data_IF_773236057036
#
_entry.id   IF_773236057036
#
_cell.length_a   1.000
_cell.length_b   1.000
_cell.length_c   1.000
_cell.angle_alpha   90.00
_cell.angle_beta   90.00
_cell.angle_gamma   90.00
#
_symmetry.space_group_name_H-M   'P 1'
#
loop_
_entity.id
_entity.type
_entity.pdbx_description
1 polymer ?
#
# COMPACT_ATOMS: atom_id res chain seq x y z
N UNK A 1 13.67 -29.72 10.20
CA UNK A 1 13.87 -28.76 9.49
C UNK A 1 13.07 -27.41 9.18
N UNK A 2 12.44 -26.60 9.32
CA UNK A 2 11.20 -25.97 8.84
C UNK A 2 11.92 -24.95 7.50
N UNK A 3 11.36 -24.87 6.07
CA UNK A 3 11.97 -24.40 5.17
C UNK A 3 12.14 -23.06 5.74
N UNK A 4 12.75 -22.55 5.00
CA UNK A 4 12.95 -20.94 5.23
C UNK A 4 11.74 -20.13 4.28
N UNK A 5 11.48 -19.09 4.99
CA UNK A 5 10.01 -18.31 4.43
C UNK A 5 10.74 -17.81 2.67
N UNK A 6 9.21 -17.77 2.00
CA UNK A 6 10.38 -17.58 0.75
C UNK A 6 9.87 -15.81 0.50
N UNK A 7 10.77 -15.10 -0.27
CA UNK A 7 11.26 -13.86 0.05
C UNK A 7 10.01 -12.60 -0.37
N UNK A 8 8.79 -13.56 -1.41
CA UNK A 8 7.36 -12.78 -1.09
C UNK A 8 6.72 -12.53 -0.20
N UNK A 9 6.16 -14.04 0.31
CA UNK A 9 6.20 -13.87 2.10
C UNK A 9 6.27 -13.40 2.81
N UNK A 10 7.82 -13.28 2.79
CA UNK A 10 8.28 -12.37 3.84
C UNK A 10 8.47 -11.21 3.51
N UNK A 11 8.35 -10.16 2.88
CA UNK A 11 8.01 -8.69 2.33
C UNK A 11 6.48 -8.72 2.69
N UNK A 12 5.84 -9.52 2.20
CA UNK A 12 4.31 -9.33 2.30
C UNK A 12 3.53 -9.50 3.46
N UNK A 13 4.39 -10.40 4.66
CA UNK A 13 4.06 -10.14 5.87
C UNK A 13 4.48 -9.16 6.51
N UNK A 14 5.67 -8.39 5.77
CA UNK A 14 5.93 -7.08 6.92
C UNK A 14 4.72 -6.35 6.05
N UNK A 15 4.91 -5.74 4.96
CA UNK A 15 3.50 -5.39 4.32
C UNK A 15 2.50 -5.42 5.04
N UNK A 16 1.36 -6.91 5.20
CA UNK A 16 0.61 -6.67 6.34
C UNK A 16 0.64 -5.95 7.96
N UNK A 17 1.62 -6.30 8.13
CA UNK A 17 1.87 -5.78 9.66
C UNK A 17 1.97 -4.19 10.01
N UNK A 18 2.34 -3.64 8.21
CA UNK A 18 2.37 -2.33 8.28
C UNK A 18 1.22 -1.79 8.08
N UNK A 19 0.36 -2.62 7.30
CA UNK A 19 -1.19 -2.65 7.09
C UNK A 19 -2.01 -2.49 8.54
N UNK A 20 -1.41 -3.01 9.31
CA UNK A 20 -2.45 -3.10 10.74
C UNK A 20 -2.16 -1.97 11.60
N UNK A 21 -1.36 -0.58 11.24
CA UNK A 21 -1.10 0.80 12.21
C UNK A 21 -2.04 1.55 11.03
N UNK A 22 -3.16 1.00 9.93
CA UNK A 22 -3.76 1.63 8.96
C UNK A 22 -4.64 2.91 9.97
N UNK A 23 -4.87 3.97 9.80
CA UNK A 23 -6.08 4.71 10.43
C UNK A 23 -7.48 4.88 9.89
N UNK A 24 -7.44 4.20 8.28
CA UNK A 24 -8.77 4.00 7.56
C UNK A 24 -9.37 2.60 8.56
N UNK A 25 -11.29 3.20 8.21
CA UNK A 25 -12.13 2.52 8.80
C UNK A 25 -12.47 1.60 7.80
N UNK A 26 -12.22 1.82 6.63
CA UNK A 26 -13.05 1.02 5.28
C UNK A 26 -12.21 -0.09 5.29
N UNK A 27 -11.10 -0.28 4.92
CA UNK A 27 -9.83 -0.90 4.41
C UNK A 27 -8.53 0.04 4.80
N UNK A 28 -7.58 -1.48 5.03
CA UNK A 28 -5.99 -1.11 5.63
C UNK A 28 -5.12 -1.57 4.88
N UNK A 29 -4.36 -0.86 4.29
CA UNK A 29 -3.28 -1.44 3.23
C UNK A 29 -2.30 -0.80 3.52
N UNK A 30 -1.00 -2.17 3.21
CA UNK A 30 0.49 -1.57 3.79
C UNK A 30 1.38 -1.73 2.47
N UNK A 31 2.04 -1.18 2.47
CA UNK A 31 3.14 -1.17 1.44
C UNK A 31 4.58 -0.70 1.54
N UNK A 32 5.34 -1.89 0.93
CA UNK A 32 6.79 -1.70 1.53
C UNK A 32 7.43 -2.17 -0.20
N UNK A 33 8.30 -1.05 0.02
CA UNK A 33 9.18 -0.48 -1.14
C UNK A 33 10.12 -1.36 -0.67
N UNK A 34 11.13 -2.31 -1.72
CA UNK A 34 12.26 -2.94 -1.69
C UNK A 34 12.92 -2.71 -2.80
N UNK A 35 14.89 -2.42 -2.58
CA UNK A 35 15.37 -2.48 -3.77
C UNK A 35 16.62 -3.35 -3.34
N UNK A 36 17.64 -4.04 -3.87
CA UNK A 36 18.64 -4.99 -4.16
C UNK A 36 18.53 -5.52 -2.41
N UNK A 37 17.37 -6.20 -1.92
CA UNK A 37 16.85 -7.18 -0.90
C UNK A 37 17.17 -6.33 0.15
N UNK A 38 16.87 -4.81 0.10
CA UNK A 38 16.74 -3.84 1.60
C UNK A 38 15.40 -3.36 1.49
N UNK A 39 14.46 -2.93 2.38
CA UNK A 39 13.34 -2.50 2.61
C UNK A 39 13.97 -0.95 2.67
N UNK A 40 12.94 -0.14 1.70
CA UNK A 40 13.95 1.16 1.44
C UNK A 40 12.40 2.04 2.17
N UNK A 41 11.65 2.20 2.24
CA UNK A 41 10.38 2.36 2.85
C UNK A 41 9.30 1.77 3.08
N UNK A 42 8.67 2.41 4.08
CA UNK A 42 7.11 1.71 4.22
C UNK A 42 5.88 2.35 4.22
N UNK A 43 4.63 2.11 4.09
CA UNK A 43 3.71 3.26 4.25
C UNK A 43 2.18 2.59 4.29
N UNK A 44 1.62 2.97 5.14
CA UNK A 44 0.05 2.88 5.70
C UNK A 44 -0.89 3.64 4.90
N UNK A 45 -1.83 3.44 4.55
CA UNK A 45 -3.10 3.65 4.11
C UNK A 45 -3.43 4.76 5.47
N UNK A 46 -4.19 6.11 5.87
CA UNK A 46 -4.39 7.20 6.60
C UNK A 46 -4.66 8.35 6.54
N UNK A 47 -4.87 9.34 7.37
CA UNK A 47 -5.33 10.54 7.60
C UNK A 47 -3.72 11.53 7.31
N UNK A 48 -3.67 12.70 7.09
CA UNK A 48 -2.74 13.59 6.60
C UNK A 48 -1.75 13.29 8.24
N UNK A 49 -0.39 13.29 8.14
CA UNK A 49 0.52 13.42 9.40
C UNK A 49 -0.02 14.83 10.02
N UNK A 50 -0.38 14.73 11.15
CA UNK A 50 -0.95 16.56 12.37
C UNK A 50 -2.23 16.29 11.59
N UNK A 51 -3.13 15.56 10.52
CA UNK A 51 -4.69 15.75 10.81
C UNK A 51 -5.30 14.52 10.98
N UNK A 52 -6.16 14.94 11.28
CA UNK A 52 -7.37 14.47 12.04
C UNK A 52 -8.05 13.00 11.08
N UNK A 53 -7.59 11.62 11.85
CA UNK A 53 -8.25 10.43 10.80
C UNK A 53 -9.28 9.88 11.18
N UNK A 54 -9.35 8.41 9.92
CA UNK A 54 -10.70 8.66 10.16
C UNK A 54 -11.61 7.74 11.40
N UNK A 55 -10.08 7.27 12.46
CA UNK A 55 -10.06 6.35 13.45
C UNK A 55 -10.70 7.61 14.55
N UNK A 56 -10.05 8.79 14.32
CA UNK A 56 -10.27 9.83 15.80
C UNK A 56 -11.94 9.97 15.46
N UNK A 57 -12.03 10.48 14.21
CA UNK A 57 -13.68 10.88 13.38
C UNK A 57 -14.70 9.82 14.02
N UNK A 58 -14.32 8.75 13.95
CA UNK A 58 -15.21 7.36 13.76
C UNK A 58 -16.11 7.76 12.70
N UNK A 59 -15.32 7.91 11.67
CA UNK A 59 -16.21 8.31 10.49
C UNK A 59 -15.39 8.25 8.80
N UNK A 60 -16.18 7.46 8.09
CA UNK A 60 -15.36 7.16 6.67
C UNK A 60 -16.21 7.95 5.46
N UNK A 61 -16.23 9.20 5.06
CA UNK A 61 -16.68 9.53 3.83
C UNK A 61 -17.21 8.64 2.90
N UNK A 62 -16.47 7.61 2.75
CA UNK A 62 -16.49 6.22 1.45
C UNK A 62 -17.07 4.95 1.72
N UNK A 63 -17.43 4.96 2.89
CA UNK A 63 -17.97 3.64 4.11
C UNK A 63 -19.00 3.14 2.67
N UNK A 64 -19.71 4.00 2.47
CA UNK A 64 -21.15 3.12 1.91
C UNK A 64 -21.04 3.52 -0.18
N UNK A 65 -19.65 3.22 -0.69
CA UNK A 65 -18.90 3.79 -1.77
C UNK A 65 -18.39 2.31 -2.31
N UNK A 66 -18.83 1.91 -3.60
CA UNK A 66 -18.07 0.59 -4.30
C UNK A 66 -16.40 1.26 -4.20
N UNK A 67 -15.71 0.62 -4.13
CA UNK A 67 -14.04 0.77 -4.01
C UNK A 67 -13.59 0.90 -6.04
N UNK A 68 -12.77 1.71 -5.47
CA UNK A 68 -12.49 2.63 -6.56
C UNK A 68 -13.46 3.36 -7.40
N UNK A 69 -14.63 3.72 -6.43
CA UNK A 69 -14.91 4.49 -7.50
C UNK A 69 -15.24 5.86 -7.15
N UNK A 70 -16.12 6.63 -8.31
CA UNK A 70 -16.23 8.13 -7.69
C UNK A 70 -14.99 8.53 -7.47
N UNK A 71 -15.07 10.18 -7.41
CA UNK A 71 -14.23 10.87 -6.68
C UNK A 71 -13.66 10.93 -5.14
N UNK A 72 -12.33 10.56 -5.02
CA UNK A 72 -11.34 10.26 -3.89
C UNK A 72 -11.29 11.73 -3.25
N UNK A 73 -11.99 13.08 -3.39
CA UNK A 73 -11.41 13.90 -2.64
C UNK A 73 -12.87 14.14 -1.68
N UNK A 74 -13.30 13.75 -1.05
CA UNK A 74 -13.93 13.63 0.08
C UNK A 74 -13.35 12.47 1.13
N UNK A 75 -12.10 11.82 0.72
CA UNK A 75 -11.49 10.95 1.69
C UNK A 75 -10.32 11.63 2.05
N UNK A 76 -10.02 11.63 3.66
CA UNK A 76 -8.96 12.09 3.98
C UNK A 76 -7.75 11.52 4.24
N UNK A 77 -7.85 10.64 3.72
CA UNK A 77 -6.44 9.72 4.00
C UNK A 77 -5.90 9.77 2.58
N UNK A 78 -4.32 9.44 3.13
CA UNK A 78 -3.40 9.40 2.07
C UNK A 78 -3.05 7.70 1.53
N UNK A 79 -3.32 7.38 0.42
CA UNK A 79 -2.80 5.81 0.18
C UNK A 79 -1.67 5.31 0.94
N UNK A 80 -1.43 4.16 0.90
CA UNK A 80 -0.68 3.16 1.75
C UNK A 80 0.99 3.47 0.31
N UNK A 81 0.48 3.36 -0.87
CA UNK A 81 1.19 3.20 -2.07
C UNK A 81 2.26 4.46 -2.04
N UNK A 82 1.49 5.80 -1.61
CA UNK A 82 1.37 7.35 -1.65
C UNK A 82 2.59 7.58 -0.78
N UNK A 83 2.00 6.72 0.61
CA UNK A 83 2.88 7.30 1.66
C UNK A 83 4.34 6.30 1.60
N UNK A 84 4.49 4.88 1.02
CA UNK A 84 5.49 4.74 0.73
C UNK A 84 6.81 5.48 0.06
N UNK A 85 5.92 5.47 -1.35
CA UNK A 85 6.85 6.56 -2.17
C UNK A 85 7.03 7.68 -1.77
N UNK A 86 6.35 8.58 -1.01
CA UNK A 86 6.80 9.99 -0.49
C UNK A 86 8.10 10.00 0.37
N UNK A 87 8.06 8.72 1.10
CA UNK A 87 9.36 8.64 2.18
C UNK A 87 10.68 7.69 1.61
N UNK A 88 10.89 8.26 0.30
CA UNK A 88 11.43 6.88 -0.14
C UNK A 88 12.39 8.34 -1.36
N UNK A 89 13.69 8.60 -1.56
CA UNK A 89 14.15 9.03 -2.97
C UNK A 89 14.12 7.93 -3.91
N UNK A 90 13.82 8.96 -5.23
CA UNK A 90 13.37 8.13 -6.44
C UNK A 90 14.57 7.25 -6.63
N UNK A 91 16.01 7.83 -6.38
CA UNK A 91 17.01 7.23 -7.08
C UNK A 91 16.96 6.02 -6.38
N UNK A 92 16.73 5.39 -4.81
CA UNK A 92 16.80 4.18 -4.32
C UNK A 92 15.56 3.27 -4.50
N UNK A 93 14.56 3.67 -5.33
CA UNK A 93 13.13 2.75 -6.12
C UNK A 93 13.58 2.27 -7.40
N UNK A 94 14.47 3.57 -7.74
CA UNK A 94 14.39 2.55 -10.07
C UNK A 94 14.86 1.01 -9.39
N UNK A 95 13.99 0.10 -10.23
CA UNK A 95 14.15 -1.10 -10.29
C UNK A 95 14.20 -1.52 -9.20
N UNK A 96 13.36 -1.60 -8.50
CA UNK A 96 13.11 -2.27 -7.23
C UNK A 96 11.36 -2.51 -7.26
N UNK A 97 11.15 -3.03 -6.21
CA UNK A 97 9.45 -3.42 -6.17
C UNK A 97 8.56 -3.17 -5.10
N UNK A 98 7.59 -2.98 -5.23
CA UNK A 98 6.31 -2.75 -4.11
C UNK A 98 5.44 -4.02 -3.80
N UNK A 99 5.35 -4.02 -2.49
CA UNK A 99 4.41 -5.33 -1.79
C UNK A 99 3.62 -4.60 -1.62
N UNK A 100 2.22 -4.75 -1.70
CA UNK A 100 1.18 -4.21 -1.27
C UNK A 100 0.26 -5.71 -0.52
N UNK A 101 -0.37 -4.96 0.29
CA UNK A 101 -1.16 -6.00 0.83
C UNK A 101 -2.02 -5.26 1.76
N UNK A 102 -3.52 -5.51 1.78
CA UNK A 102 -4.72 -4.92 2.21
C UNK A 102 -5.64 -5.91 2.93
N UNK A 103 -6.57 -5.38 4.19
CA UNK A 103 -7.29 -5.96 5.36
C UNK A 103 -8.24 -5.32 4.96
N UNK A 104 -9.45 -6.30 5.26
CA UNK A 104 -10.95 -5.11 5.77
C UNK A 104 -11.65 -6.73 6.62
N UNK A 105 -12.24 -5.98 7.64
CA UNK A 105 -12.09 -6.69 9.38
C UNK A 105 -11.39 -7.46 9.41
N UNK A 106 -9.98 -7.04 9.52
CA UNK A 106 -9.06 -7.85 9.87
C UNK A 106 -8.92 -9.40 9.59
N UNK A 107 -9.68 -9.35 7.89
CA UNK A 107 -9.46 -10.51 6.89
C UNK A 107 -8.22 -10.31 5.69
N UNK A 108 -7.48 -11.18 5.13
CA UNK A 108 -6.51 -10.45 4.21
C UNK A 108 -7.39 -9.95 2.67
N UNK A 109 -7.27 -9.61 1.88
CA UNK A 109 -7.55 -8.77 0.98
C UNK A 109 -7.18 -9.88 -0.20
N UNK A 110 -8.10 -10.26 -0.70
CA UNK A 110 -7.16 -11.15 -2.04
C UNK A 110 -7.16 -10.50 -3.51
N UNK A 111 -8.01 -8.97 -3.89
CA UNK A 111 -7.88 -8.26 -5.07
C UNK A 111 -7.25 -7.14 -4.42
N UNK A 112 -6.00 -6.81 -4.31
CA UNK A 112 -5.18 -6.06 -4.06
C UNK A 112 -4.39 -5.34 -5.13
N UNK A 113 -5.13 -3.69 -5.40
CA UNK A 113 -4.71 -3.37 -7.11
C UNK A 113 -4.07 -2.11 -6.20
N UNK A 114 -2.88 -1.25 -6.62
CA UNK A 114 -3.26 0.25 -6.48
C UNK A 114 -3.91 0.83 -7.61
N UNK A 115 -4.77 2.19 -6.70
CA UNK A 115 -5.50 3.07 -8.06
C UNK A 115 -4.89 3.21 -9.11
N UNK A 116 -5.70 4.11 -9.92
CA UNK A 116 -4.88 4.84 -11.10
C UNK A 116 -3.71 5.52 -10.80
N UNK A 117 -4.48 6.29 -9.91
CA UNK A 117 -3.41 7.30 -9.64
C UNK A 117 -1.54 6.99 -9.19
N UNK A 118 -2.14 5.62 -8.23
CA UNK A 118 -1.14 5.05 -7.63
C UNK A 118 0.15 3.96 -8.56
N UNK A 119 -0.74 3.65 -9.46
CA UNK A 119 -0.41 3.23 -10.95
C UNK A 119 0.79 4.36 -11.60
N UNK A 120 0.50 5.37 -11.79
CA UNK A 120 1.06 6.33 -12.87
C UNK A 120 2.26 6.76 -11.91
N UNK A 121 2.05 7.13 -10.28
CA UNK A 121 3.50 7.15 -9.45
C UNK A 121 4.44 6.14 -9.64
N UNK A 122 4.13 4.99 -9.41
CA UNK A 122 4.63 3.71 -8.98
C UNK A 122 5.56 3.54 -10.70
N UNK A 123 5.11 3.61 -11.68
CA UNK A 123 5.74 3.78 -12.49
C UNK A 123 6.63 4.95 -12.99
N UNK A 124 6.31 6.13 -12.51
CA UNK A 124 7.21 7.56 -12.51
C UNK A 124 8.39 6.93 -11.50
N UNK A 125 7.86 6.50 -10.14
CA UNK A 125 9.19 6.20 -9.42
C UNK A 125 10.40 5.43 -9.83
N UNK A 126 10.06 4.20 -11.16
CA UNK A 126 10.75 3.48 -12.08
C UNK A 126 11.00 2.01 -11.01
N UNK A 127 9.38 1.73 -10.34
CA UNK A 127 9.78 0.67 -9.65
C UNK A 127 9.14 -0.89 -10.96
N UNK A 128 9.76 -1.50 -10.91
CA UNK A 128 9.68 -2.74 -11.88
C UNK A 128 8.25 -3.45 -11.61
N UNK A 129 8.32 -3.82 -10.75
CA UNK A 129 6.94 -4.56 -10.13
C UNK A 129 6.34 -4.64 -8.86
N UNK A 130 4.79 -4.59 -8.84
CA UNK A 130 4.54 -4.87 -7.73
C UNK A 130 3.80 -6.47 -7.19
N UNK A 131 4.55 -6.90 -6.13
CA UNK A 131 3.54 -8.34 -5.76
C UNK A 131 2.98 -7.93 -4.48
N UNK A 132 1.46 -8.56 -4.62
CA UNK A 132 0.10 -8.77 -3.86
C UNK A 132 0.55 -10.20 -3.82
N UNK A 133 -0.56 -10.63 -2.70
CA UNK A 133 -0.79 -12.08 -2.62
C UNK A 133 -0.96 -13.10 -3.79
N UNK A 134 -1.58 -12.34 -4.93
CA UNK A 134 -2.28 -13.20 -6.19
C UNK A 134 -0.62 -12.97 -6.89
N UNK A 135 0.13 -12.78 -6.93
CA UNK A 135 1.23 -12.41 -7.68
C UNK A 135 2.06 -11.64 -8.03
N UNK A 136 2.91 -11.18 -9.21
CA UNK A 136 3.52 -10.05 -9.65
C UNK A 136 2.83 -9.45 -10.86
N UNK A 137 2.95 -8.23 -11.07
CA UNK A 137 2.26 -7.29 -11.62
C UNK A 137 3.28 -6.11 -12.36
N UNK A 138 3.20 -5.91 -13.73
CA UNK A 138 3.93 -4.70 -14.33
C UNK A 138 3.37 -3.83 -14.90
N UNK A 139 2.98 -2.72 -14.20
CA UNK A 139 2.85 -1.64 -15.20
C UNK A 139 3.05 -0.49 -15.96
N UNK A 140 2.49 -0.32 -17.10
CA UNK A 140 3.36 0.51 -18.17
C UNK A 140 2.88 1.98 -17.94
N UNK A 141 3.44 3.19 -18.67
CA UNK A 141 3.37 4.44 -18.77
C UNK A 141 1.97 4.34 -20.06
#
# INVERSE_FOLDING_TARGET
MNPRMDKNDYYLNIAKTVAARSTCLRRQYGAVIVNNDEIIATGYNGGVRGGKNCIESGNCPRMNMPHNSGDYSDCIGVHAEQNALISAARRDMINGELYLFGLENDKDLEDVEPCPICKKMIVNAGIKKVITIKGEKTYES
#
